data_IF_310900717639
#
_entry.id   IF_310900717639
#
_cell.length_a   1.000
_cell.length_b   1.000
_cell.length_c   1.000
_cell.angle_alpha   90.00
_cell.angle_beta   90.00
_cell.angle_gamma   90.00
#
_symmetry.space_group_name_H-M   'P 1'
#
loop_
_entity.id
_entity.type
_entity.pdbx_description
1 polymer ?
#
# COMPACT_ATOMS: atom_id res chain seq x y z
N UNK A 1 -3.68 -0.15 18.47
CA UNK A 1 -2.46 -1.37 18.94
C UNK A 1 -1.43 0.04 19.25
N UNK A 2 -0.72 0.30 20.69
CA UNK A 2 0.46 1.04 20.22
C UNK A 2 1.90 1.06 19.86
N UNK A 3 2.10 0.95 18.47
CA UNK A 3 2.99 0.63 17.88
C UNK A 3 4.08 1.92 17.46
N UNK A 4 5.21 1.48 16.73
CA UNK A 4 5.89 2.51 16.67
C UNK A 4 5.29 3.08 15.33
N UNK A 5 5.71 4.53 14.95
CA UNK A 5 4.83 5.20 13.28
C UNK A 5 5.39 3.96 11.92
N UNK A 6 6.48 3.49 11.76
CA UNK A 6 6.78 3.12 10.89
C UNK A 6 5.86 1.03 10.68
N UNK A 7 5.95 0.54 11.88
CA UNK A 7 5.14 -0.30 12.27
C UNK A 7 3.81 -0.22 11.45
N UNK A 8 3.42 0.70 12.63
CA UNK A 8 1.95 1.15 12.12
C UNK A 8 1.07 1.61 10.96
N UNK A 9 2.56 2.30 10.14
CA UNK A 9 1.40 2.39 9.07
C UNK A 9 1.68 1.39 8.32
N UNK A 10 2.44 0.06 7.81
CA UNK A 10 2.61 -0.86 7.36
C UNK A 10 1.28 -1.10 7.38
N UNK A 11 -0.07 -0.97 8.31
CA UNK A 11 -1.54 -2.00 8.01
C UNK A 11 -1.95 -1.34 7.17
N UNK A 12 -1.89 -0.12 6.49
CA UNK A 12 -2.44 0.51 5.37
C UNK A 12 -2.00 -0.05 4.31
N UNK A 13 -2.82 -0.45 3.44
CA UNK A 13 -2.86 -1.52 2.28
C UNK A 13 -1.96 -0.73 1.15
N UNK A 14 -1.41 -1.13 0.64
CA UNK A 14 -0.36 -0.20 -0.39
C UNK A 14 1.33 0.31 0.17
N UNK A 15 1.29 0.43 1.30
CA UNK A 15 1.97 0.53 2.32
C UNK A 15 3.05 -0.63 3.15
N UNK A 16 4.35 -1.09 2.45
CA UNK A 16 5.67 -1.26 3.20
C UNK A 16 6.41 -0.94 4.12
N UNK A 17 7.13 -2.04 4.91
CA UNK A 17 8.28 -1.35 5.98
C UNK A 17 8.87 -0.27 4.98
N UNK A 18 9.29 -0.52 3.81
CA UNK A 18 9.96 0.24 3.13
C UNK A 18 9.60 1.67 2.50
N UNK A 19 8.48 2.02 2.52
CA UNK A 19 7.17 3.19 2.18
C UNK A 19 7.14 3.52 3.27
N UNK A 20 7.00 3.25 4.66
CA UNK A 20 6.63 3.67 5.89
C UNK A 20 8.16 4.21 6.40
N UNK A 21 9.22 3.75 6.14
CA UNK A 21 10.40 4.32 6.31
C UNK A 21 10.39 5.83 5.55
N UNK A 22 10.27 5.74 4.16
CA UNK A 22 10.23 7.15 3.45
C UNK A 22 9.50 8.41 3.62
N UNK A 23 7.97 7.81 4.37
CA UNK A 23 7.33 9.04 4.58
C UNK A 23 8.02 9.55 5.66
N UNK A 24 8.31 8.64 6.88
CA UNK A 24 8.78 8.94 8.46
C UNK A 24 9.88 10.05 7.68
N UNK A 25 10.91 9.46 6.84
CA UNK A 25 12.36 10.57 6.44
C UNK A 25 11.95 11.67 6.11
N UNK A 26 11.14 11.67 4.87
CA UNK A 26 10.17 12.86 4.71
C UNK A 26 9.42 13.94 5.55
N UNK A 27 8.88 12.74 6.18
CA UNK A 27 7.84 14.22 7.26
C UNK A 27 8.30 14.61 8.49
N UNK A 28 9.93 14.33 8.65
CA UNK A 28 10.50 14.38 9.32
C UNK A 28 10.32 13.80 11.11
N UNK A 29 9.62 12.81 10.59
CA UNK A 29 8.81 12.26 12.26
C UNK A 29 9.70 11.13 12.70
N UNK A 30 10.25 11.23 13.84
CA UNK A 30 11.07 9.70 14.22
C UNK A 30 9.88 8.65 14.02
N UNK A 31 10.77 7.48 13.11
CA UNK A 31 10.07 6.09 12.87
C UNK A 31 10.08 5.22 14.11
N UNK A 32 10.43 5.66 15.18
CA UNK A 32 10.80 4.61 16.64
C UNK A 32 9.56 5.35 17.72
N UNK A 33 9.08 6.88 17.39
CA UNK A 33 7.97 7.29 18.14
C UNK A 33 6.67 6.84 17.89
N UNK A 34 5.94 6.32 19.16
CA UNK A 34 4.53 5.77 19.29
C UNK A 34 3.61 6.59 18.31
N UNK A 35 2.32 5.59 18.14
CA UNK A 35 1.54 6.15 17.28
C UNK A 35 0.64 7.15 18.01
N UNK A 36 0.59 6.60 18.84
CA UNK A 36 -0.51 7.65 19.87
C UNK A 36 0.29 9.01 20.48
N UNK A 37 1.73 9.47 20.27
CA UNK A 37 2.47 10.52 21.09
C UNK A 37 2.52 11.45 19.81
N UNK A 38 2.02 11.34 18.86
CA UNK A 38 2.22 12.05 17.61
C UNK A 38 0.66 13.14 17.92
N UNK A 39 1.16 14.17 17.58
CA UNK A 39 0.56 15.95 17.44
C UNK A 39 -0.42 15.74 16.08
N UNK A 40 -1.50 16.15 16.24
CA UNK A 40 -2.44 16.60 15.44
C UNK A 40 -1.86 17.35 13.65
N UNK A 41 -1.07 17.86 14.52
CA UNK A 41 0.17 18.41 13.15
C UNK A 41 1.21 17.75 12.13
N UNK A 42 1.49 16.37 13.24
CA UNK A 42 2.57 15.66 12.54
C UNK A 42 1.39 14.36 11.95
N UNK A 43 0.45 14.11 12.33
CA UNK A 43 -0.95 13.77 11.46
C UNK A 43 -1.08 13.86 10.46
N UNK A 44 -0.95 15.28 10.44
CA UNK A 44 -1.58 15.74 9.20
C UNK A 44 -0.88 15.72 8.22
N UNK A 45 0.72 15.88 8.44
CA UNK A 45 1.51 15.92 7.82
C UNK A 45 1.79 14.41 7.26
N UNK A 46 1.75 13.70 7.90
CA UNK A 46 1.56 12.03 7.38
C UNK A 46 1.15 11.84 6.35
N UNK A 47 -0.84 12.49 6.87
CA UNK A 47 -2.12 12.43 5.54
C UNK A 47 -1.41 12.71 4.18
N UNK A 48 -1.40 14.26 4.28
CA UNK A 48 -0.60 15.30 3.18
C UNK A 48 0.24 14.42 2.14
N UNK A 49 1.19 13.68 3.00
CA UNK A 49 2.27 12.54 2.19
C UNK A 49 1.50 11.55 1.82
N UNK A 50 1.07 10.80 2.39
CA UNK A 50 0.42 9.68 1.59
C UNK A 50 -0.62 9.80 0.60
N UNK A 51 -1.59 10.91 1.13
CA UNK A 51 -2.85 10.76 -0.38
C UNK A 51 -1.75 11.70 -1.42
N UNK A 52 -0.54 12.17 -1.60
CA UNK A 52 -0.10 12.77 -2.86
C UNK A 52 0.77 11.70 -3.12
N UNK A 53 1.70 11.16 -2.66
CA UNK A 53 2.49 10.26 -3.43
C UNK A 53 2.36 8.92 -3.34
N UNK A 54 1.31 8.47 -2.75
CA UNK A 54 1.05 7.08 -2.61
C UNK A 54 -0.20 6.57 -2.57
N UNK A 55 -0.62 5.37 -3.68
CA UNK A 55 -1.43 4.98 -3.86
C UNK A 55 -2.09 4.08 -3.31
N UNK A 56 -2.92 4.40 -2.13
CA UNK A 56 -3.51 3.30 -0.91
C UNK A 56 -4.62 2.92 -1.07
N UNK A 57 -4.92 1.84 -0.18
CA UNK A 57 -6.12 1.13 0.41
C UNK A 57 -7.13 0.92 -1.29
N UNK A 58 -8.76 1.51 -1.08
CA UNK A 58 -9.60 1.47 -2.26
C UNK A 58 -9.06 2.01 -3.44
N UNK A 59 -7.94 2.78 -3.41
CA UNK A 59 -7.46 3.41 -5.32
C UNK A 59 -7.07 2.55 -5.65
N UNK A 60 -5.81 1.58 -4.80
CA UNK A 60 -4.69 0.77 -5.29
C UNK A 60 -5.45 -0.74 -5.74
N UNK A 61 -6.45 -1.08 -4.81
CA UNK A 61 -7.39 -2.41 -4.82
C UNK A 61 -7.68 -1.96 -6.41
N UNK A 62 -8.99 -0.88 -6.41
CA UNK A 62 -9.52 -1.14 -8.03
C UNK A 62 -8.69 -1.00 -8.95
N UNK A 63 -7.53 -0.17 -9.23
CA UNK A 63 -6.35 -0.45 -10.14
C UNK A 63 -6.12 -1.96 -10.55
N UNK A 64 -5.67 -2.22 -9.02
CA UNK A 64 -5.09 -3.60 -9.70
C UNK A 64 -6.29 -4.55 -9.90
N UNK A 65 -7.41 -4.48 -9.20
CA UNK A 65 -8.36 -5.33 -10.26
C UNK A 65 -8.90 -5.11 -11.44
N UNK A 66 -8.60 -3.65 -11.93
CA UNK A 66 -9.10 -3.42 -13.26
C UNK A 66 -7.61 -3.70 -13.84
N UNK A 67 -6.50 -4.24 -13.52
CA UNK A 67 -5.69 -4.69 -14.48
C UNK A 67 -5.57 -5.61 -14.15
N UNK A 68 -6.37 -6.66 -13.74
CA UNK A 68 -6.32 -8.17 -13.75
C UNK A 68 -7.80 -8.62 -14.93
N UNK A 69 -8.74 -7.46 -14.86
CA UNK A 69 -10.00 -7.62 -16.13
C UNK A 69 -9.55 -7.31 -17.09
N UNK A 70 -8.94 -6.35 -17.40
CA UNK A 70 -8.03 -6.11 -18.36
C UNK A 70 -7.64 -6.98 -19.22
N UNK A 71 -6.70 -8.16 -18.00
CA UNK A 71 -5.79 -9.45 -19.14
C UNK A 71 -7.07 -10.62 -18.67
N UNK A 72 -7.62 -10.46 -18.25
CA UNK A 72 -9.05 -11.53 -18.80
C UNK A 72 -9.69 -11.00 -20.07
N UNK A 73 -9.72 -9.33 -20.48
CA UNK A 73 -10.48 -9.37 -21.35
C UNK A 73 -10.09 -9.30 -22.57
N UNK A 74 -8.59 -9.05 -22.31
CA UNK A 74 -7.71 -9.58 -23.23
C UNK A 74 -7.56 -11.10 -24.37
N UNK A 75 -7.98 -11.58 -23.46
CA UNK A 75 -7.66 -12.80 -23.52
C UNK A 75 -6.08 -13.89 -23.84
N UNK A 76 -5.33 -13.03 -22.97
CA UNK A 76 -3.85 -13.59 -22.91
C UNK A 76 -3.63 -14.58 -21.98
N UNK A 77 -2.46 -15.41 -22.06
CA UNK A 77 -2.34 -16.51 -21.32
C UNK A 77 -2.56 -16.74 -20.18
N UNK A 78 -2.09 -15.27 -18.92
CA UNK A 78 -2.05 -14.71 -17.72
C UNK A 78 -3.99 -14.79 -17.68
N UNK A 79 -4.52 -13.87 -18.17
CA UNK A 79 -5.67 -13.26 -18.27
C UNK A 79 -6.95 -14.73 -17.67
N UNK A 80 -6.43 -15.80 -18.87
CA UNK A 80 -7.11 -17.11 -19.26
C UNK A 80 -6.86 -18.13 -17.68
N UNK A 81 -5.45 -17.85 -16.86
CA UNK A 81 -5.14 -18.72 -15.83
C UNK A 81 -6.15 -17.65 -14.93
N UNK A 82 -5.93 -16.42 -14.77
CA UNK A 82 -7.00 -15.61 -13.79
C UNK A 82 -8.24 -16.11 -13.62
N UNK A 83 -9.12 -16.29 -14.89
CA UNK A 83 -10.08 -16.83 -14.67
C UNK A 83 -10.33 -17.99 -14.22
N UNK A 84 -9.66 -18.59 -14.40
CA UNK A 84 -9.29 -20.41 -13.91
C UNK A 84 -8.99 -20.40 -12.51
N UNK A 85 -8.91 -19.43 -11.52
CA UNK A 85 -8.30 -19.60 -10.52
C UNK A 85 -6.74 -20.17 -10.27
N UNK A 86 -5.97 -20.14 -11.53
CA UNK A 86 -4.87 -20.93 -11.29
C UNK A 86 -3.54 -20.26 -11.22
N UNK A 87 -2.12 -20.85 -10.88
CA UNK A 87 -1.52 -20.03 -10.78
C UNK A 87 -0.84 -19.20 -12.33
N UNK A 88 -0.63 -18.37 -11.89
CA UNK A 88 -0.54 -17.45 -13.15
C UNK A 88 1.67 -16.98 -13.69
N UNK A 89 1.98 -17.67 -12.81
CA UNK A 89 3.42 -17.35 -12.58
C UNK A 89 4.47 -18.49 -13.39
N UNK A 90 3.75 -19.86 -13.82
CA UNK A 90 3.87 -20.74 -14.34
C UNK A 90 4.83 -21.62 -13.11
N UNK A 91 3.98 -21.42 -11.95
CA UNK A 91 4.35 -22.58 -10.80
C UNK A 91 3.54 -23.67 -11.38
N UNK A 92 4.15 -24.64 -10.86
CA UNK A 92 3.55 -26.39 -11.25
C UNK A 92 2.98 -26.76 -9.63
#
# INVERSE_FOLDING_TARGET
PNKHVDVALTYIYGLGPSSARKICATTGIDASKRINDLTAEEVNRLRAVIENDFKVEGRLRTEISLNVKRLMDIGCYRGIRHRRGLPVRGQR
#
